data_IF_935511671766
#
_entry.id   IF_935511671766
#
_cell.length_a   1.000
_cell.length_b   1.000
_cell.length_c   1.000
_cell.angle_alpha   90.00
_cell.angle_beta   90.00
_cell.angle_gamma   90.00
#
_symmetry.space_group_name_H-M   'P 1'
#
loop_
_entity.id
_entity.type
_entity.pdbx_description
1 polymer ?
#
# COMPACT_ATOMS: atom_id res chain seq x y z
N UNK A 1 -18.14 -8.59 16.99
CA UNK A 1 -17.61 -8.44 18.05
C UNK A 1 -16.26 -7.78 17.68
N UNK A 2 -16.62 -6.06 17.60
CA UNK A 2 -15.00 -5.25 17.58
C UNK A 2 -14.23 -5.09 18.74
N UNK A 3 -13.20 -5.41 18.95
CA UNK A 3 -12.81 -4.30 20.62
C UNK A 3 -12.32 -3.85 19.97
N UNK A 4 -13.22 -2.67 20.25
CA UNK A 4 -12.90 -0.98 20.46
C UNK A 4 -12.21 -0.64 21.34
N UNK A 5 -11.17 -0.67 21.66
CA UNK A 5 -10.55 -0.27 22.89
C UNK A 5 -11.09 1.51 22.74
N UNK A 6 -11.64 1.70 24.04
CA UNK A 6 -12.40 3.11 23.88
C UNK A 6 -10.91 4.53 24.29
N UNK A 7 -11.15 5.56 23.58
CA UNK A 7 -9.66 6.01 23.83
C UNK A 7 -8.88 6.47 25.70
N UNK A 8 -10.40 6.24 26.61
CA UNK A 8 -10.01 5.81 28.14
C UNK A 8 -8.98 4.99 28.29
N UNK A 9 -9.68 3.38 27.54
CA UNK A 9 -8.60 1.82 27.90
C UNK A 9 -7.04 2.15 27.25
N UNK A 10 -7.14 3.12 26.59
CA UNK A 10 -5.33 3.28 25.97
C UNK A 10 -5.07 4.29 26.47
N UNK A 11 -5.53 5.41 27.26
CA UNK A 11 -4.64 6.30 28.20
C UNK A 11 -4.53 5.91 29.00
N UNK A 12 -5.44 4.92 30.15
CA UNK A 12 -5.45 4.18 31.26
C UNK A 12 -4.18 3.37 31.29
N UNK A 13 -4.09 2.48 29.82
CA UNK A 13 -2.68 2.09 29.81
C UNK A 13 -1.68 2.38 29.25
N UNK A 14 -1.39 3.68 28.87
CA UNK A 14 -0.29 4.39 28.89
C UNK A 14 0.21 5.16 30.24
N UNK A 15 -0.99 5.05 30.68
CA UNK A 15 -0.80 5.43 32.60
C UNK A 15 -0.10 4.74 33.54
N UNK A 16 -1.03 3.18 33.19
CA UNK A 16 -0.07 1.75 34.21
C UNK A 16 1.35 1.81 33.63
N UNK A 17 1.47 1.78 31.56
CA UNK A 17 2.75 1.95 31.58
C UNK A 17 3.83 2.90 32.20
N UNK A 18 3.40 3.87 32.41
CA UNK A 18 4.69 5.21 32.81
C UNK A 18 4.49 4.98 34.04
N UNK A 19 3.68 4.26 35.09
CA UNK A 19 4.10 3.99 36.43
C UNK A 19 5.42 2.96 36.16
N UNK A 20 4.82 2.12 35.48
CA UNK A 20 5.98 0.95 35.23
C UNK A 20 7.43 1.52 34.58
N UNK A 21 7.23 2.14 33.86
CA UNK A 21 8.29 2.55 33.31
C UNK A 21 9.48 3.63 34.86
N UNK A 22 9.01 4.10 35.63
CA UNK A 22 8.98 5.12 36.40
C UNK A 22 9.67 4.04 37.61
N UNK A 23 8.74 2.57 38.02
CA UNK A 23 9.26 1.27 38.99
C UNK A 23 10.62 0.91 38.02
N UNK A 24 10.65 0.35 36.80
CA UNK A 24 11.65 0.48 36.10
C UNK A 24 13.45 1.29 36.57
N UNK A 25 12.77 2.39 36.22
CA UNK A 25 14.08 3.28 36.48
C UNK A 25 14.41 3.39 37.61
N UNK A 26 13.19 3.92 38.67
CA UNK A 26 13.97 3.88 40.10
C UNK A 26 14.70 2.41 41.01
N UNK A 27 14.24 1.00 39.81
CA UNK A 27 15.04 -0.06 40.16
C UNK A 27 16.25 0.13 40.19
N UNK A 28 16.38 0.48 38.74
CA UNK A 28 17.70 0.32 38.17
C UNK A 28 19.10 1.54 38.65
N UNK A 29 17.97 2.23 39.13
CA UNK A 29 19.19 3.52 39.69
C UNK A 29 19.49 2.75 41.45
N UNK A 30 18.39 1.85 41.72
CA UNK A 30 18.80 1.49 43.48
C UNK A 30 19.31 0.17 42.93
N UNK A 31 19.87 -0.26 42.11
CA UNK A 31 20.61 -1.69 41.87
C UNK A 31 22.09 -1.42 42.15
N UNK A 32 22.67 -0.64 41.91
CA UNK A 32 24.39 -0.59 42.28
C UNK A 32 24.94 -0.78 43.56
N UNK A 33 23.77 0.14 44.50
CA UNK A 33 23.70 -0.03 45.88
C UNK A 33 24.01 -1.41 46.49
N UNK A 34 22.25 -1.76 46.06
CA UNK A 34 22.10 -3.84 46.03
C UNK A 34 23.07 -4.80 46.23
N UNK A 35 23.84 -4.50 44.70
CA UNK A 35 24.88 -5.49 43.92
C UNK A 35 26.35 -5.32 44.85
N UNK A 36 26.58 -4.51 46.21
CA UNK A 36 27.65 -4.06 46.71
C UNK A 36 27.80 -5.99 47.35
N UNK A 37 27.42 -6.39 47.32
CA UNK A 37 27.56 -7.74 48.25
C UNK A 37 26.53 -9.26 47.30
N UNK A 38 27.44 -9.88 46.63
CA UNK A 38 26.89 -10.80 45.21
C UNK A 38 25.95 -11.71 46.28
N UNK A 39 25.03 -12.09 45.45
CA UNK A 39 24.38 -13.37 44.82
C UNK A 39 24.22 -13.49 42.98
N UNK A 40 24.62 -14.64 42.82
CA UNK A 40 24.37 -15.16 41.24
C UNK A 40 22.93 -14.28 40.86
N UNK A 41 21.83 -14.73 41.23
CA UNK A 41 20.92 -14.43 40.58
C UNK A 41 20.59 -12.52 40.52
N UNK A 42 21.35 -11.81 41.27
CA UNK A 42 21.54 -10.63 41.31
C UNK A 42 22.06 -10.39 39.94
N UNK A 43 22.89 -10.78 39.43
CA UNK A 43 23.21 -10.57 38.35
C UNK A 43 22.69 -10.72 36.86
N UNK A 44 21.78 -11.88 36.86
CA UNK A 44 20.78 -11.84 35.64
C UNK A 44 19.77 -10.87 35.70
N UNK A 45 19.53 -10.54 36.93
CA UNK A 45 18.40 -9.61 37.12
C UNK A 45 19.09 -8.01 36.64
N UNK A 46 20.18 -7.87 36.72
CA UNK A 46 20.79 -6.94 36.05
C UNK A 46 20.82 -6.62 34.80
N UNK A 47 20.92 -7.69 34.03
CA UNK A 47 21.12 -8.04 32.90
C UNK A 47 19.74 -7.90 32.16
N UNK A 48 18.92 -8.44 33.11
CA UNK A 48 17.30 -8.04 32.51
C UNK A 48 16.76 -7.50 32.28
N UNK A 49 16.76 -6.54 33.57
CA UNK A 49 16.48 -4.60 33.53
C UNK A 49 16.87 -3.77 32.04
N UNK A 50 17.85 -3.51 31.97
CA UNK A 50 17.77 -2.86 30.57
C UNK A 50 16.93 -3.27 29.60
N UNK A 51 16.43 -4.98 29.30
CA UNK A 51 15.51 -5.33 28.39
C UNK A 51 14.12 -4.73 28.46
N UNK A 52 14.06 -5.14 29.71
CA UNK A 52 12.33 -4.93 30.25
C UNK A 52 12.57 -3.24 30.38
N UNK A 53 13.59 -2.04 30.32
CA UNK A 53 12.90 -0.76 29.73
C UNK A 53 12.91 -0.83 28.88
N UNK A 54 13.18 -1.50 27.70
CA UNK A 54 13.43 -1.24 26.35
C UNK A 54 12.12 -1.70 25.87
N UNK A 55 11.90 -3.04 26.72
CA UNK A 55 10.36 -3.42 26.22
C UNK A 55 8.76 -2.31 27.06
N UNK A 56 8.93 -1.57 27.67
CA UNK A 56 8.48 -0.77 28.44
C UNK A 56 8.11 0.12 27.47
N UNK A 57 9.41 0.58 27.20
CA UNK A 57 9.96 1.73 26.29
C UNK A 57 9.20 1.79 25.06
N UNK A 58 9.40 0.44 24.23
CA UNK A 58 8.69 -0.05 22.81
C UNK A 58 7.49 -0.32 22.80
N UNK A 59 6.51 -0.69 23.77
CA UNK A 59 5.44 -1.08 23.94
C UNK A 59 4.35 0.47 24.61
N UNK A 60 5.17 1.72 25.06
CA UNK A 60 5.24 2.81 25.13
C UNK A 60 4.97 3.68 23.33
N UNK A 61 5.98 3.21 22.61
CA UNK A 61 5.52 3.76 21.04
C UNK A 61 4.69 3.35 20.07
N UNK A 62 4.76 1.20 20.19
CA UNK A 62 3.93 0.79 19.33
C UNK A 62 2.22 1.13 19.79
N UNK A 63 2.15 1.03 21.19
CA UNK A 63 0.61 1.12 21.70
C UNK A 63 0.09 2.55 21.15
N UNK A 64 0.60 3.66 20.77
CA UNK A 64 0.03 4.61 20.52
C UNK A 64 -0.26 5.06 18.84
N UNK A 65 0.80 4.01 18.22
CA UNK A 65 0.61 3.85 16.79
C UNK A 65 0.06 3.59 16.52
N UNK A 66 -0.65 2.53 16.84
CA UNK A 66 -1.30 1.05 16.70
C UNK A 66 -3.28 1.65 17.03
N UNK A 67 -2.76 2.50 17.96
CA UNK A 67 -4.15 3.40 18.02
C UNK A 67 -4.19 4.39 17.14
N UNK A 68 -3.18 4.80 17.02
CA UNK A 68 -3.47 6.02 16.20
C UNK A 68 -4.22 5.05 14.13
N UNK A 69 -3.53 4.31 14.48
CA UNK A 69 -3.99 3.37 12.77
C UNK A 69 -5.23 3.26 12.90
N UNK A 70 -5.76 2.30 14.22
CA UNK A 70 -7.09 2.10 14.37
C UNK A 70 -7.89 3.07 14.20
N UNK A 71 -7.67 4.37 14.28
CA UNK A 71 -8.57 5.38 14.21
C UNK A 71 -8.75 6.26 13.17
N UNK A 72 -7.61 6.19 12.11
CA UNK A 72 -7.42 7.04 10.54
C UNK A 72 -7.79 5.28 9.57
N UNK A 73 -7.68 4.32 9.76
CA UNK A 73 -8.12 3.19 8.87
C UNK A 73 -9.74 3.17 8.85
N UNK A 74 -10.55 3.22 9.79
CA UNK A 74 -11.76 3.09 9.36
C UNK A 74 -12.79 4.18 8.34
N UNK A 75 -11.86 5.76 8.36
CA UNK A 75 -12.40 6.90 7.69
C UNK A 75 -11.57 6.55 6.41
N UNK A 76 -10.29 5.70 6.27
CA UNK A 76 -10.28 5.92 5.24
C UNK A 76 -9.74 4.61 4.03
N UNK A 77 -10.53 3.63 4.97
CA UNK A 77 -10.86 2.39 4.28
C UNK A 77 -12.04 2.60 3.39
N UNK A 78 -12.61 3.60 3.73
CA UNK A 78 -13.84 4.18 2.63
C UNK A 78 -13.31 4.70 1.16
N UNK A 79 -11.94 5.34 1.61
CA UNK A 79 -11.47 5.90 -0.06
C UNK A 79 -10.72 5.14 -1.03
N UNK A 80 -10.89 3.87 -0.34
CA UNK A 80 -10.70 2.48 -2.04
C UNK A 80 -11.80 2.47 -2.32
N UNK A 81 -12.83 2.08 -1.76
CA UNK A 81 -13.98 2.03 -2.62
C UNK A 81 -14.65 3.20 -3.36
N UNK A 82 -14.45 4.04 -2.76
CA UNK A 82 -14.49 5.90 -3.73
C UNK A 82 -14.06 5.51 -4.98
N UNK A 83 -12.53 5.56 -4.72
CA UNK A 83 -11.54 5.28 -5.56
C UNK A 83 -12.12 4.23 -6.73
N UNK A 84 -12.33 3.08 -6.74
CA UNK A 84 -12.96 1.92 -7.64
C UNK A 84 -14.35 2.15 -7.84
N UNK A 85 -15.14 3.32 -7.18
CA UNK A 85 -16.34 3.62 -7.79
C UNK A 85 -15.83 4.61 -9.07
N UNK A 86 -14.80 5.71 -8.75
CA UNK A 86 -14.88 6.57 -9.78
C UNK A 86 -14.31 6.04 -11.00
N UNK A 87 -13.56 5.00 -10.86
CA UNK A 87 -12.65 4.36 -11.68
C UNK A 87 -13.96 3.67 -12.68
N UNK A 88 -15.15 3.25 -12.45
CA UNK A 88 -15.99 2.26 -12.62
C UNK A 88 -16.61 3.17 -13.35
N UNK A 89 -17.43 4.51 -12.77
CA UNK A 89 -18.14 5.20 -13.44
C UNK A 89 -16.84 6.08 -14.92
N UNK A 90 -15.78 5.57 -14.91
CA UNK A 90 -14.89 6.31 -15.77
C UNK A 90 -15.34 5.28 -16.70
N UNK A 91 -15.37 3.91 -16.60
CA UNK A 91 -15.41 2.09 -17.70
C UNK A 91 -16.51 2.63 -18.07
N UNK A 92 -17.41 2.61 -17.34
CA UNK A 92 -19.08 2.96 -17.69
C UNK A 92 -19.42 4.00 -19.21
N UNK A 93 -18.66 5.25 -18.26
CA UNK A 93 -18.88 6.43 -19.31
C UNK A 93 -17.99 6.22 -20.58
N UNK A 94 -17.01 5.72 -20.47
CA UNK A 94 -15.79 5.29 -21.99
C UNK A 94 -16.89 4.48 -22.59
N UNK A 95 -17.29 2.99 -22.25
CA UNK A 95 -18.30 2.04 -22.62
C UNK A 95 -19.16 2.91 -23.35
N UNK A 96 -20.03 3.56 -22.47
CA UNK A 96 -21.10 4.09 -23.81
C UNK A 96 -21.30 5.14 -24.64
N UNK A 97 -19.86 6.08 -24.01
CA UNK A 97 -19.64 7.08 -25.76
C UNK A 97 -19.43 6.08 -26.42
N UNK A 98 -18.18 5.38 -26.22
CA UNK A 98 -17.96 4.17 -27.52
C UNK A 98 -19.15 3.76 -28.29
N UNK A 99 -20.42 2.98 -27.45
CA UNK A 99 -21.23 2.83 -28.22
C UNK A 99 -22.04 3.83 -28.84
N UNK A 100 -22.07 4.55 -28.47
CA UNK A 100 -22.80 5.67 -29.16
C UNK A 100 -22.23 6.60 -30.31
N UNK A 101 -20.78 6.38 -30.30
CA UNK A 101 -19.82 6.81 -31.15
C UNK A 101 -20.18 5.62 -32.73
N UNK A 102 -19.83 4.17 -32.22
CA UNK A 102 -20.07 3.25 -33.00
C UNK A 102 -21.17 3.43 -33.52
N UNK A 103 -22.60 3.12 -32.98
CA UNK A 103 -23.59 4.09 -33.24
C UNK A 103 -24.05 4.90 -34.48
N UNK A 104 -23.29 5.92 -34.12
CA UNK A 104 -23.46 6.97 -35.25
C UNK A 104 -22.63 6.76 -36.10
N UNK A 105 -21.45 6.16 -36.11
CA UNK A 105 -20.57 5.63 -37.07
C UNK A 105 -21.09 4.89 -38.15
N UNK A 106 -21.82 4.26 -37.93
CA UNK A 106 -22.24 3.21 -38.61
C UNK A 106 -24.09 3.76 -39.41
N UNK A 107 -24.28 4.80 -38.46
CA UNK A 107 -25.63 5.56 -39.83
C UNK A 107 -24.89 6.63 -40.57
N UNK A 108 -23.38 6.88 -40.21
CA UNK A 108 -22.60 7.61 -41.18
C UNK A 108 -22.82 7.08 -42.51
N UNK A 109 -21.81 5.57 -42.67
CA UNK A 109 -22.01 4.93 -43.23
C UNK A 109 -22.84 4.49 -44.10
N UNK A 110 -23.85 4.06 -43.21
CA UNK A 110 -25.46 4.11 -44.40
C UNK A 110 -25.51 5.50 -45.23
N UNK A 111 -25.26 6.37 -44.81
CA UNK A 111 -26.02 7.51 -45.16
C UNK A 111 -24.80 8.13 -46.26
N UNK A 112 -23.92 7.46 -46.31
CA UNK A 112 -22.33 8.04 -47.36
C UNK A 112 -22.77 6.67 -48.47
N UNK A 113 -23.16 5.74 -48.09
CA UNK A 113 -23.38 4.66 -48.84
C UNK A 113 -24.81 5.01 -50.15
N UNK A 114 -25.96 5.46 -49.05
CA UNK A 114 -26.75 6.08 -50.41
C UNK A 114 -26.59 7.38 -50.67
N UNK A 115 -26.01 8.30 -50.35
CA UNK A 115 -25.62 9.22 -51.22
C UNK A 115 -24.63 9.32 -52.15
N UNK A 116 -23.76 8.01 -52.33
CA UNK A 116 -23.07 7.49 -53.36
C UNK A 116 -24.40 6.92 -54.54
N UNK A 117 -24.94 6.10 -53.84
CA UNK A 117 -25.81 5.68 -55.19
C UNK A 117 -26.73 6.66 -55.90
N UNK A 118 -27.42 7.51 -54.84
CA UNK A 118 -27.98 8.82 -55.70
C UNK A 118 -26.91 9.80 -56.64
N UNK A 119 -25.84 9.88 -56.37
CA UNK A 119 -25.02 10.93 -57.01
C UNK A 119 -24.54 9.92 -58.45
N UNK A 120 -24.60 8.42 -58.31
CA UNK A 120 -24.16 7.90 -59.36
C UNK A 120 -25.41 7.43 -60.48
N UNK A 121 -26.68 7.60 -59.97
CA UNK A 121 -28.25 7.89 -60.82
C UNK A 121 -28.11 9.38 -61.68
N UNK A 122 -27.58 10.57 -60.45
CA UNK A 122 -27.35 11.63 -61.04
C UNK A 122 -26.40 11.55 -62.08
N UNK A 123 -25.08 11.32 -62.04
CA UNK A 123 -24.47 11.05 -63.26
C UNK A 123 -24.72 10.50 -64.11
N UNK A 124 -25.44 9.04 -64.10
CA UNK A 124 -26.25 8.63 -65.39
C UNK A 124 -27.46 9.41 -66.27
N UNK A 125 -28.03 10.24 -65.24
CA UNK A 125 -29.26 10.89 -65.28
C UNK A 125 -28.90 12.40 -66.23
N UNK A 126 -27.13 12.69 -66.10
CA UNK A 126 -26.86 14.26 -66.85
C UNK A 126 -26.14 13.23 -67.96
N UNK A 127 -25.63 12.26 -67.98
CA UNK A 127 -25.13 11.74 -69.46
C UNK A 127 -26.67 11.25 -70.13
N UNK A 128 -27.84 10.67 -69.79
CA UNK A 128 -29.01 11.24 -70.83
C UNK A 128 -29.67 12.18 -71.21
N UNK A 129 -29.25 13.45 -70.55
CA UNK A 129 -29.74 14.39 -71.08
C UNK A 129 -31.09 15.46 -70.06
N UNK A 130 -31.26 15.09 -69.08
CA UNK A 130 -32.69 15.49 -68.24
C UNK A 130 -32.21 16.15 -67.07
N UNK A 131 -32.68 17.52 -67.77
CA UNK A 131 -32.49 18.72 -66.69
C UNK A 131 -33.44 18.69 -65.38
N UNK A 132 -34.48 18.32 -65.15
CA UNK A 132 -35.15 18.58 -64.43
C UNK A 132 -35.70 17.10 -63.15
N UNK A 133 -34.54 16.42 -63.33
CA UNK A 133 -34.24 15.41 -62.62
C UNK A 133 -33.31 15.47 -61.73
N UNK A 134 -32.26 16.23 -61.84
CA UNK A 134 -30.83 16.27 -61.78
C UNK A 134 -31.15 17.62 -60.54
N UNK A 135 -32.26 18.57 -60.42
CA UNK A 135 -32.76 19.37 -59.69
C UNK A 135 -32.66 18.92 -58.16
N UNK A 136 -33.54 17.51 -58.48
CA UNK A 136 -34.48 17.39 -56.99
C UNK A 136 -34.18 16.37 -56.61
N UNK A 137 -33.02 15.13 -57.66
CA UNK A 137 -31.77 14.72 -56.47
C UNK A 137 -30.70 15.42 -55.95
N UNK A 138 -30.53 16.86 -56.13
CA UNK A 138 -29.52 17.72 -55.86
C UNK A 138 -29.97 18.11 -54.82
N UNK A 139 -31.28 18.40 -54.38
CA UNK A 139 -31.67 18.86 -53.05
C UNK A 139 -31.55 18.03 -51.95
N UNK A 140 -31.95 16.43 -52.21
CA UNK A 140 -31.77 15.24 -51.31
C UNK A 140 -30.46 14.95 -51.33
N UNK A 141 -29.58 15.30 -52.20
CA UNK A 141 -27.99 15.34 -51.82
C UNK A 141 -28.19 16.63 -50.49
N UNK A 142 -28.48 17.55 -50.71
CA UNK A 142 -27.96 18.53 -50.02
C UNK A 142 -28.59 18.20 -48.66
N UNK A 143 -30.12 17.30 -48.18
CA UNK A 143 -30.26 17.39 -47.02
C UNK A 143 -29.65 16.31 -46.46
N UNK A 144 -28.84 15.09 -47.28
CA UNK A 144 -28.14 13.82 -47.35
C UNK A 144 -27.00 14.54 -46.45
N UNK A 145 -26.62 15.37 -46.71
CA UNK A 145 -24.95 16.10 -46.31
C UNK A 145 -25.64 17.02 -44.86
N UNK A 146 -26.56 17.39 -44.61
CA UNK A 146 -27.36 17.98 -43.54
C UNK A 146 -27.40 16.53 -42.34
N UNK A 147 -28.00 15.89 -42.92
CA UNK A 147 -28.06 14.91 -41.74
C UNK A 147 -26.54 13.99 -41.34
N UNK A 148 -25.77 14.55 -42.29
CA UNK A 148 -23.94 13.76 -41.69
C UNK A 148 -23.53 14.96 -40.92
N UNK A 149 -23.83 16.42 -41.21
CA UNK A 149 -23.32 17.27 -40.04
C UNK A 149 -23.98 17.23 -38.84
N UNK A 150 -25.22 16.63 -38.83
CA UNK A 150 -25.95 16.26 -37.63
C UNK A 150 -25.15 15.23 -36.76
N UNK A 151 -25.10 13.87 -37.48
CA UNK A 151 -24.54 12.78 -37.42
C UNK A 151 -22.96 13.09 -36.90
N UNK A 152 -21.82 13.87 -37.18
CA UNK A 152 -20.91 14.49 -36.67
C UNK A 152 -20.99 15.05 -35.78
N UNK A 153 -21.95 16.45 -35.72
CA UNK A 153 -22.10 16.60 -34.50
C UNK A 153 -22.59 16.25 -32.92
N UNK A 154 -23.18 14.44 -32.90
CA UNK A 154 -23.98 13.49 -32.27
C UNK A 154 -22.55 12.92 -31.93
N UNK A 155 -21.41 12.73 -32.69
CA UNK A 155 -19.81 12.12 -32.34
C UNK A 155 -19.13 13.21 -31.63
N UNK A 156 -19.25 14.33 -31.99
CA UNK A 156 -18.64 15.62 -31.04
C UNK A 156 -19.16 15.77 -29.53
N UNK A 157 -20.32 15.54 -29.16
CA UNK A 157 -21.10 15.41 -27.96
C UNK A 157 -20.48 14.27 -27.53
N UNK A 158 -20.41 12.76 -27.93
CA UNK A 158 -20.20 11.86 -27.39
C UNK A 158 -18.89 11.53 -26.99
N UNK A 159 -17.75 12.15 -27.64
CA UNK A 159 -16.26 12.58 -27.50
C UNK A 159 -16.20 12.92 -25.70
N UNK A 160 -16.83 13.62 -25.30
CA UNK A 160 -17.11 14.58 -24.40
C UNK A 160 -16.78 14.05 -22.97
N UNK A 161 -17.36 12.39 -23.10
CA UNK A 161 -16.52 11.28 -22.08
C UNK A 161 -14.82 11.57 -21.51
N UNK A 162 -13.94 11.94 -22.75
CA UNK A 162 -13.13 12.11 -22.53
C UNK A 162 -12.42 12.97 -21.62
N UNK A 163 -13.07 14.31 -21.24
CA UNK A 163 -13.42 15.14 -19.97
C UNK A 163 -13.62 14.49 -18.60
N UNK A 164 -14.64 14.10 -18.96
CA UNK A 164 -15.24 13.57 -17.58
C UNK A 164 -14.40 12.15 -16.98
N UNK A 165 -13.55 11.63 -18.28
CA UNK A 165 -12.85 10.42 -17.61
C UNK A 165 -11.65 11.11 -17.18
N UNK A 166 -10.88 12.33 -17.72
CA UNK A 166 -10.13 13.18 -16.77
C UNK A 166 -10.16 13.80 -15.31
N UNK A 167 -11.15 14.06 -15.03
CA UNK A 167 -11.72 14.62 -14.01
C UNK A 167 -11.82 13.64 -13.31
N UNK A 168 -12.42 12.22 -13.44
CA UNK A 168 -12.18 11.30 -12.46
C UNK A 168 -11.63 10.47 -12.25
N UNK A 169 -10.16 9.71 -13.44
CA UNK A 169 -9.05 9.96 -13.02
C UNK A 169 -8.41 10.84 -12.15
N UNK A 170 -8.60 11.98 -12.32
CA UNK A 170 -7.40 13.11 -11.01
C UNK A 170 -7.75 12.92 -9.93
N UNK A 171 -9.34 12.75 -9.74
CA UNK A 171 -9.83 12.67 -8.62
C UNK A 171 -9.78 11.26 -7.57
N UNK A 172 -9.37 10.48 -8.77
CA UNK A 172 -8.44 8.90 -8.07
C UNK A 172 -7.41 9.28 -7.94
N UNK A 173 -6.52 9.76 -8.26
CA UNK A 173 -4.66 9.86 -8.39
C UNK A 173 -4.74 10.99 -6.84
N UNK A 174 -5.90 12.03 -6.53
CA UNK A 174 -6.16 12.84 -5.64
C UNK A 174 -6.13 11.63 -4.45
N UNK A 175 -7.01 10.97 -4.98
CA UNK A 175 -7.45 9.91 -3.07
C UNK A 175 -6.06 9.20 -2.91
N UNK A 176 -5.64 8.24 -3.81
CA UNK A 176 -4.29 7.20 -4.09
C UNK A 176 -3.41 8.46 -2.93
N UNK A 177 -3.22 9.39 -3.46
CA UNK A 177 -1.89 10.40 -3.24
C UNK A 177 -1.89 10.66 -1.55
N UNK A 178 -3.21 11.11 -1.13
CA UNK A 178 -3.25 11.15 0.43
C UNK A 178 -3.57 9.57 1.20
N UNK A 179 -4.00 8.67 0.76
CA UNK A 179 -3.84 7.21 1.14
C UNK A 179 -2.37 6.85 1.22
N UNK A 180 -1.40 7.48 0.13
CA UNK A 180 0.18 6.97 -0.05
C UNK A 180 1.02 8.12 1.11
N UNK A 181 0.55 8.98 1.13
CA UNK A 181 0.74 9.91 2.64
C UNK A 181 0.76 9.79 3.48
N UNK A 182 -0.39 9.18 3.66
CA UNK A 182 -0.90 9.08 5.20
C UNK A 182 -0.17 7.68 5.81
N UNK A 183 -0.57 6.12 5.01
CA UNK A 183 0.47 5.56 5.02
C UNK A 183 2.07 5.56 5.07
N UNK A 184 2.68 6.59 4.47
CA UNK A 184 3.94 6.73 4.84
C UNK A 184 4.04 7.80 6.12
N UNK A 185 3.43 8.43 6.30
CA UNK A 185 3.33 8.81 8.04
C UNK A 185 3.13 8.18 8.75
N UNK A 186 2.46 7.27 9.06
CA UNK A 186 2.14 5.94 9.52
C UNK A 186 3.38 5.16 10.26
N UNK A 187 3.91 4.61 8.88
CA UNK A 187 5.22 3.99 8.46
C UNK A 187 7.00 4.46 8.80
N UNK A 188 6.22 5.54 8.87
CA UNK A 188 7.59 6.59 9.05
C UNK A 188 7.60 7.00 10.42
N UNK A 189 6.49 6.99 11.10
CA UNK A 189 6.14 6.95 12.96
C UNK A 189 6.87 5.84 13.52
N UNK A 190 6.93 4.33 12.72
CA UNK A 190 7.01 3.19 12.93
C UNK A 190 8.43 2.99 13.27
N UNK A 191 9.04 3.34 12.02
CA UNK A 191 10.61 3.36 11.39
C UNK A 191 11.53 4.13 12.22
N UNK A 192 10.95 5.38 12.74
CA UNK A 192 11.47 6.17 13.76
C UNK A 192 11.56 6.23 14.81
N UNK A 193 10.85 4.51 15.38
CA UNK A 193 10.90 4.76 16.67
C UNK A 193 12.55 3.66 17.15
N UNK A 194 13.21 4.39 17.75
CA UNK A 194 14.17 4.40 18.07
C UNK A 194 14.18 2.94 18.61
N UNK A 195 14.84 1.97 17.98
CA UNK A 195 15.05 0.61 18.57
C UNK A 195 17.07 1.37 19.31
N UNK A 196 16.28 1.14 20.64
CA UNK A 196 17.44 1.08 21.73
C UNK A 196 18.69 0.95 21.22
N UNK A 197 20.18 1.79 21.14
CA UNK A 197 21.36 1.32 20.72
C UNK A 197 21.36 -0.14 20.80
N UNK A 198 22.21 -0.69 19.82
CA UNK A 198 22.74 -2.05 20.16
C UNK A 198 23.38 -2.26 20.72
N UNK A 199 22.87 -3.01 21.87
CA UNK A 199 23.21 -3.79 23.24
C UNK A 199 24.26 -4.49 22.61
N UNK A 200 25.74 -4.07 22.73
CA UNK A 200 26.66 -4.65 22.47
C UNK A 200 27.15 -5.26 23.85
N UNK A 201 26.68 -7.02 22.59
CA UNK A 201 26.81 -8.63 23.85
C UNK A 201 28.23 -8.50 23.71
N UNK A 202 29.11 -8.53 25.36
CA UNK A 202 30.37 -8.45 25.03
C UNK A 202 30.34 -10.42 24.27
N UNK A 203 31.34 -9.61 23.22
CA UNK A 203 32.01 -10.59 22.02
C UNK A 203 32.82 -11.45 23.58
N UNK A 204 32.29 -13.18 23.43
CA UNK A 204 33.06 -14.04 24.06
C UNK A 204 32.25 -15.12 24.61
N UNK A 205 31.13 -15.45 24.74
CA UNK A 205 30.21 -16.55 25.59
C UNK A 205 29.21 -17.11 24.51
N UNK A 206 28.85 -16.22 23.62
CA UNK A 206 27.92 -16.58 23.18
C UNK A 206 27.56 -17.15 21.34
N UNK A 207 28.05 -17.77 21.13
CA UNK A 207 27.87 -18.56 19.81
C UNK A 207 26.54 -18.88 19.20
N UNK A 208 25.94 -18.12 18.55
CA UNK A 208 24.44 -18.80 17.42
C UNK A 208 24.52 -19.92 17.11
N UNK A 209 25.56 -20.09 16.47
CA UNK A 209 26.01 -21.18 15.91
C UNK A 209 26.63 -22.23 16.24
N UNK A 210 26.79 -22.03 17.56
CA UNK A 210 27.32 -23.55 18.12
C UNK A 210 26.95 -25.06 18.09
N UNK A 211 27.40 -25.12 17.43
CA UNK A 211 27.27 -27.01 16.90
C UNK A 211 27.47 -27.25 17.88
N UNK A 212 27.11 -28.29 18.83
CA UNK A 212 27.62 -29.58 19.87
C UNK A 212 28.00 -30.29 19.20
N UNK A 213 29.32 -30.63 18.88
CA UNK A 213 29.90 -31.53 18.25
C UNK A 213 30.29 -32.84 19.16
N UNK A 214 29.49 -33.82 19.50
CA UNK A 214 30.04 -34.49 20.44
C UNK A 214 31.23 -35.57 19.71
N UNK A 215 31.84 -35.58 18.90
CA UNK A 215 32.95 -36.28 18.82
C UNK A 215 33.82 -35.39 18.85
N UNK A 216 34.02 -34.25 18.66
CA UNK A 216 35.20 -33.34 18.61
C UNK A 216 35.11 -32.81 20.12
N UNK A 217 34.18 -32.71 20.98
CA UNK A 217 34.46 -32.89 22.42
C UNK A 217 34.97 -33.87 23.10
N UNK A 218 34.46 -35.14 22.74
CA UNK A 218 35.10 -36.70 22.98
C UNK A 218 36.46 -36.39 22.40
N UNK A 219 37.05 -36.04 21.58
CA UNK A 219 38.60 -36.05 20.91
C UNK A 219 39.52 -35.04 22.23
N UNK A 220 38.56 -33.44 21.93
CA UNK A 220 39.27 -32.60 22.84
C UNK A 220 39.59 -32.67 24.22
N UNK A 221 38.11 -33.83 25.04
CA UNK A 221 38.31 -34.56 26.40
C UNK A 221 39.46 -35.65 26.48
N UNK A 222 39.75 -36.18 25.82
CA UNK A 222 40.79 -37.40 25.47
C UNK A 222 41.90 -36.75 25.69
N UNK A 223 42.26 -35.77 24.75
CA UNK A 223 43.64 -35.18 24.34
C UNK A 223 43.59 -34.38 25.84
N UNK A 224 42.74 -33.70 26.79
CA UNK A 224 43.24 -33.19 28.27
C UNK A 224 43.30 -34.55 29.04
N UNK A 225 42.55 -35.63 29.33
CA UNK A 225 42.80 -36.63 30.00
C UNK A 225 44.13 -37.26 29.88
N UNK A 226 44.83 -37.15 28.43
CA UNK A 226 45.83 -37.74 28.08
C UNK A 226 47.22 -37.20 28.80
N UNK A 227 47.05 -35.46 28.70
CA UNK A 227 48.09 -34.34 29.06
C UNK A 227 47.85 -35.01 30.85
N UNK A 228 46.63 -35.28 31.11
CA UNK A 228 46.60 -34.77 32.42
C UNK A 228 47.05 -36.24 33.02
N UNK A 229 46.85 -37.66 32.77
CA UNK A 229 47.66 -38.70 32.78
C UNK A 229 49.17 -39.02 32.40
N UNK A 230 49.68 -38.12 31.58
CA UNK A 230 51.30 -38.07 31.06
C UNK A 230 51.55 -36.93 32.30
N UNK A 231 50.88 -36.08 32.82
CA UNK A 231 51.66 -35.57 34.16
C UNK A 231 51.20 -36.22 35.42
N UNK A 232 51.04 -37.48 35.46
CA UNK A 232 51.07 -38.35 36.76
C UNK A 232 52.04 -39.52 36.81
N UNK A 233 53.10 -39.70 35.57
CA UNK A 233 54.46 -40.49 35.96
C UNK A 233 55.51 -39.78 35.51
N UNK A 234 55.37 -38.67 36.05
CA UNK A 234 56.73 -37.48 36.38
C UNK A 234 56.82 -37.71 38.14
N UNK A 235 56.32 -38.02 38.84
CA UNK A 235 56.50 -38.10 40.20
C UNK A 235 56.57 -39.53 40.65
N UNK A 236 57.50 -40.28 40.78
CA UNK A 236 58.23 -40.68 42.11
C UNK A 236 59.66 -41.20 41.35
#
# INVERSE_FOLDING_TARGET
MGVNMKEQDVQKFLQELDQVRSQVSMFETQLPEILKGTKPHLLVLRESLPKLRYIVEFVGQVVPTINRMIRIWPEKAGSIPQATSNLHKVTEATETATNEIMDVVDGIMAHIGDLRARLQDVLEGIRKGGQKFCDRTLEEVVQDLDSLNDSLLRILSALQFQDITAQQIEATKAILAELNRELRALFKEFTQMEMGKEVEVLHGTFDRQANYDRKEAKVKQGMIDEVLEGSELDTI
#
